data_IF_363996719425
#
_entry.id   IF_363996719425
#
_cell.length_a   1.000
_cell.length_b   1.000
_cell.length_c   1.000
_cell.angle_alpha   90.00
_cell.angle_beta   90.00
_cell.angle_gamma   90.00
#
_symmetry.space_group_name_H-M   'P 1'
#
loop_
_entity.id
_entity.type
_entity.pdbx_description
1 polymer ?
#
# COMPACT_ATOMS: atom_id res chain seq x y z
N UNK A 1 16.30 -19.81 14.54
CA UNK A 1 15.33 -19.03 14.05
C UNK A 1 13.85 -19.57 14.32
N UNK A 2 13.59 -20.65 13.86
CA UNK A 2 11.82 -21.07 14.25
C UNK A 2 11.47 -20.86 16.44
N UNK A 3 12.36 -21.28 16.91
CA UNK A 3 12.07 -21.01 18.20
C UNK A 3 11.49 -19.61 18.91
N UNK A 4 12.27 -18.68 18.05
CA UNK A 4 12.62 -17.26 18.73
C UNK A 4 11.24 -16.62 17.49
N UNK A 5 10.87 -17.44 16.36
CA UNK A 5 9.56 -17.00 15.46
C UNK A 5 8.63 -17.29 16.52
N UNK A 6 8.04 -18.59 17.39
CA UNK A 6 7.65 -18.90 17.67
C UNK A 6 7.14 -18.34 18.86
N UNK A 7 8.23 -17.83 19.67
CA UNK A 7 8.23 -17.27 21.28
C UNK A 7 7.53 -15.45 20.78
N UNK A 8 8.11 -15.02 19.49
CA UNK A 8 7.40 -13.84 18.89
C UNK A 8 6.28 -13.69 19.03
N UNK A 9 5.66 -14.69 18.56
CA UNK A 9 4.25 -15.05 18.09
C UNK A 9 2.94 -14.83 19.16
N UNK A 10 3.98 -15.73 20.12
CA UNK A 10 3.30 -16.18 21.23
C UNK A 10 3.28 -14.17 22.19
N UNK A 11 4.64 -13.68 22.01
CA UNK A 11 4.71 -12.47 22.44
C UNK A 11 3.06 -11.54 21.66
N UNK A 12 3.54 -11.54 20.69
CA UNK A 12 2.01 -10.51 19.82
C UNK A 12 0.88 -11.35 20.45
N UNK A 13 0.73 -12.17 20.86
CA UNK A 13 -0.88 -13.05 21.26
C UNK A 13 -0.90 -12.37 22.82
N UNK A 14 0.12 -12.80 23.51
CA UNK A 14 -0.10 -11.88 24.77
C UNK A 14 -0.43 -10.16 24.39
N UNK A 15 0.18 -9.80 23.48
CA UNK A 15 -0.05 -8.22 23.49
C UNK A 15 -1.63 -8.08 23.14
N UNK A 16 -2.14 -8.84 22.23
CA UNK A 16 -3.33 -8.84 21.66
C UNK A 16 -4.15 -8.93 23.06
N UNK A 17 -4.34 -10.43 24.12
CA UNK A 17 -5.18 -10.73 24.97
C UNK A 17 -4.96 -8.95 26.17
N UNK A 18 -4.02 -8.88 26.48
CA UNK A 18 -3.68 -7.98 27.45
C UNK A 18 -4.62 -6.58 26.99
N UNK A 19 -4.12 -6.03 25.55
CA UNK A 19 -5.41 -4.88 25.32
C UNK A 19 -6.17 -4.89 25.19
N UNK A 20 -7.15 -6.23 24.73
CA UNK A 20 -8.62 -6.54 24.87
C UNK A 20 -9.39 -7.00 25.96
N UNK A 21 -8.44 -7.43 27.38
CA UNK A 21 -8.77 -7.30 28.09
C UNK A 21 -8.64 -6.46 29.70
N UNK A 22 -7.68 -4.78 28.95
CA UNK A 22 -7.37 -4.07 30.12
C UNK A 22 -6.13 -4.73 30.85
N UNK A 23 -5.54 -5.52 30.73
CA UNK A 23 -4.97 -6.42 31.64
C UNK A 23 -3.41 -5.37 31.90
N UNK A 24 -2.61 -5.47 33.02
CA UNK A 24 -1.47 -4.89 33.50
C UNK A 24 -0.53 -6.06 33.80
N UNK A 25 0.50 -5.50 33.20
CA UNK A 25 1.20 -4.40 32.26
C UNK A 25 0.01 -3.83 30.75
N UNK A 26 -0.11 -2.67 30.75
CA UNK A 26 -0.69 -2.48 29.48
C UNK A 26 0.18 -2.47 28.61
N UNK A 27 0.24 -3.52 27.41
CA UNK A 27 1.57 -3.17 26.44
C UNK A 27 1.65 -2.00 25.63
N UNK A 28 3.06 -1.34 25.50
CA UNK A 28 3.29 -0.75 24.87
C UNK A 28 3.29 -0.78 23.40
N UNK A 29 2.71 0.67 22.50
CA UNK A 29 3.07 0.38 21.14
C UNK A 29 4.11 0.61 20.42
N UNK A 30 5.78 1.15 21.73
CA UNK A 30 6.75 0.46 21.18
C UNK A 30 7.30 -0.88 21.53
N UNK A 31 6.68 -1.31 22.12
CA UNK A 31 7.57 -2.80 22.65
C UNK A 31 7.00 -3.38 21.31
N UNK A 32 5.88 -3.52 21.00
CA UNK A 32 4.60 -4.44 19.74
C UNK A 32 5.73 -3.66 18.34
N UNK A 33 5.93 -2.60 18.46
CA UNK A 33 6.19 -2.12 17.42
C UNK A 33 7.60 -2.76 17.41
N UNK A 34 8.91 -2.92 18.40
CA UNK A 34 9.87 -3.68 18.04
C UNK A 34 9.60 -5.16 17.81
N UNK A 35 8.72 -5.62 18.06
CA UNK A 35 7.88 -7.24 18.07
C UNK A 35 8.04 -7.05 16.47
N UNK A 36 7.37 -6.10 15.89
CA UNK A 36 6.69 -6.09 14.47
C UNK A 36 7.99 -6.16 13.43
N UNK A 37 8.88 -5.05 13.81
CA UNK A 37 10.16 -4.50 12.95
C UNK A 37 11.17 -6.70 12.69
N UNK A 38 11.04 -6.42 14.25
CA UNK A 38 12.00 -8.14 14.07
C UNK A 38 11.24 -9.32 13.20
N UNK A 39 9.86 -9.14 12.69
CA UNK A 39 9.21 -10.07 11.99
C UNK A 39 9.70 -10.00 10.36
N UNK A 40 9.82 -8.11 10.30
CA UNK A 40 9.83 -7.47 8.95
C UNK A 40 10.84 -7.88 8.32
N UNK A 41 12.40 -8.00 9.32
CA UNK A 41 13.60 -7.85 9.05
C UNK A 41 13.86 -9.51 9.30
N UNK A 42 13.11 -10.76 9.63
CA UNK A 42 13.33 -11.86 10.03
C UNK A 42 12.45 -12.36 8.20
N UNK A 43 11.64 -11.47 7.57
CA UNK A 43 10.98 -11.89 6.46
C UNK A 43 12.22 -11.57 5.15
N UNK A 44 12.49 -10.08 5.53
CA UNK A 44 13.48 -9.43 4.19
C UNK A 44 14.60 -10.34 4.61
N UNK A 45 15.38 -11.06 5.76
CA UNK A 45 16.95 -11.33 5.55
C UNK A 45 16.29 -12.82 4.93
N UNK A 46 15.07 -13.59 4.66
CA UNK A 46 14.36 -14.90 4.06
C UNK A 46 14.72 -14.77 2.62
N UNK A 47 13.84 -13.34 2.12
CA UNK A 47 14.41 -12.97 1.03
C UNK A 47 15.35 -13.17 0.47
N UNK A 48 16.31 -12.44 1.46
CA UNK A 48 18.16 -11.76 0.69
C UNK A 48 18.13 -13.38 0.12
N UNK A 49 18.15 -15.16 0.38
CA UNK A 49 18.19 -15.83 -0.01
C UNK A 49 17.57 -16.36 -1.20
N UNK A 50 16.73 -15.76 -1.66
CA UNK A 50 15.89 -16.08 -2.88
C UNK A 50 16.17 -15.38 -4.17
N UNK A 51 16.53 -16.32 -5.18
CA UNK A 51 16.86 -15.54 -6.56
C UNK A 51 16.19 -15.52 -7.34
N UNK A 52 14.46 -15.74 -7.02
CA UNK A 52 13.27 -15.59 -8.25
C UNK A 52 12.91 -14.26 -7.56
N UNK A 53 11.99 -13.89 -8.09
CA UNK A 53 10.82 -13.00 -8.10
C UNK A 53 9.29 -13.08 -7.48
N UNK A 54 9.92 -13.28 -5.66
CA UNK A 54 8.53 -14.17 -5.13
C UNK A 54 6.71 -13.09 -5.29
N UNK A 55 7.47 -11.31 -5.47
CA UNK A 55 6.47 -10.72 -5.71
C UNK A 55 5.91 -10.61 -7.29
N UNK A 56 6.56 -10.82 -8.14
CA UNK A 56 6.50 -11.08 -9.95
C UNK A 56 5.27 -12.04 -9.55
N UNK A 57 5.44 -13.61 -9.10
CA UNK A 57 5.27 -14.50 -9.00
C UNK A 57 3.65 -14.62 -8.24
N UNK A 58 3.34 -13.65 -6.86
CA UNK A 58 2.32 -13.23 -6.30
C UNK A 58 1.03 -12.67 -7.83
N UNK A 59 1.63 -12.51 -8.80
CA UNK A 59 0.41 -12.35 -9.46
C UNK A 59 -0.25 -12.97 -10.17
N UNK A 60 0.00 -14.16 -9.96
CA UNK A 60 -0.56 -15.46 -10.57
C UNK A 60 -1.07 -16.30 -9.40
N UNK A 61 -1.52 -17.39 -9.59
CA UNK A 61 -1.98 -18.51 -8.25
C UNK A 61 -1.54 -19.24 -8.59
N UNK A 62 -1.21 -19.88 -10.26
CA UNK A 62 -0.35 -20.62 -10.54
C UNK A 62 0.88 -20.98 -9.93
N UNK A 63 1.80 -19.78 -9.79
CA UNK A 63 3.08 -19.85 -8.86
C UNK A 63 3.25 -19.97 -7.66
N UNK A 64 1.63 -19.63 -6.87
CA UNK A 64 1.91 -20.09 -5.42
C UNK A 64 2.71 -21.31 -4.56
N UNK A 65 2.28 -22.65 -5.22
CA UNK A 65 2.95 -23.71 -4.65
C UNK A 65 4.70 -23.28 -5.05
N UNK A 66 5.18 -22.88 -5.68
CA UNK A 66 6.39 -22.77 -5.85
C UNK A 66 7.09 -21.73 -5.43
N UNK A 67 5.65 -20.27 -5.31
CA UNK A 67 6.51 -19.41 -4.50
C UNK A 67 6.77 -19.35 -2.97
N UNK A 68 5.63 -19.96 -2.55
CA UNK A 68 5.65 -20.59 -0.96
C UNK A 68 6.71 -21.78 -0.88
N UNK A 69 6.93 -22.70 -1.46
CA UNK A 69 8.48 -23.99 -1.62
C UNK A 69 9.56 -22.99 -1.59
N UNK A 70 9.73 -21.62 -1.76
CA UNK A 70 10.96 -20.61 -1.55
C UNK A 70 11.62 -20.89 -0.56
N UNK A 71 10.70 -21.05 0.79
CA UNK A 71 10.58 -20.16 1.82
C UNK A 71 10.85 -21.54 3.27
N UNK A 72 11.43 -21.30 3.96
CA UNK A 72 11.48 -22.30 5.01
C UNK A 72 9.43 -22.57 5.58
N UNK A 73 9.24 -23.55 6.00
CA UNK A 73 7.52 -23.95 7.00
C UNK A 73 7.43 -22.86 8.34
N UNK A 74 7.12 -21.34 8.14
CA UNK A 74 7.13 -20.98 8.99
C UNK A 74 5.66 -20.50 9.16
N UNK A 75 5.03 -20.32 10.18
CA UNK A 75 3.80 -20.16 10.39
C UNK A 75 3.27 -18.59 9.89
N UNK A 76 3.40 -18.10 8.63
CA UNK A 76 2.99 -16.85 8.06
C UNK A 76 1.62 -16.74 8.39
N UNK A 77 0.42 -17.09 8.23
CA UNK A 77 -0.50 -16.83 8.26
C UNK A 77 -0.98 -17.16 9.94
N UNK A 78 -0.14 -17.46 11.07
CA UNK A 78 -0.40 -16.68 12.39
C UNK A 78 0.10 -15.77 12.12
N UNK A 79 1.08 -15.27 11.78
CA UNK A 79 1.69 -13.62 11.70
C UNK A 79 0.15 -12.85 11.21
N UNK A 80 0.37 -13.25 9.80
CA UNK A 80 -1.12 -12.33 9.41
C UNK A 80 -2.13 -12.11 10.06
N UNK A 81 -2.91 -13.25 10.98
CA UNK A 81 -4.26 -13.13 11.94
C UNK A 81 -3.55 -12.65 13.44
N UNK A 82 -2.38 -12.52 13.93
CA UNK A 82 -2.15 -11.55 14.86
C UNK A 82 -2.15 -10.26 14.72
N UNK A 83 -1.59 -9.78 13.09
CA UNK A 83 -1.56 -8.57 12.91
C UNK A 83 -2.77 -7.96 12.38
N UNK A 84 -4.21 -8.83 12.18
CA UNK A 84 -5.23 -8.93 12.18
C UNK A 84 -5.93 -8.62 13.15
N UNK A 85 -5.60 -9.65 14.04
CA UNK A 85 -6.25 -9.17 15.83
C UNK A 85 -6.07 -7.86 16.38
N UNK A 86 -4.20 -7.15 16.17
CA UNK A 86 -4.13 -6.08 16.78
C UNK A 86 -4.73 -5.13 15.66
N UNK A 87 -5.07 -4.75 14.85
CA UNK A 87 -5.90 -3.74 14.39
C UNK A 87 -7.04 -3.72 14.95
N UNK A 88 -7.76 -4.78 15.37
CA UNK A 88 -8.80 -4.34 16.12
C UNK A 88 -8.75 -3.58 17.50
N UNK A 89 -7.60 -3.45 18.13
CA UNK A 89 -6.65 -3.10 19.70
C UNK A 89 -6.21 -1.72 19.68
N UNK A 90 -6.16 -1.44 18.40
CA UNK A 90 -5.24 -0.20 18.22
C UNK A 90 -6.01 0.82 19.04
N UNK A 91 -7.00 0.87 19.27
CA UNK A 91 -7.92 2.25 20.06
C UNK A 91 -6.90 2.01 21.02
N UNK A 92 -6.80 1.07 21.98
CA UNK A 92 -6.20 0.50 23.09
C UNK A 92 -5.04 0.66 23.23
N UNK A 93 -3.91 1.09 22.87
CA UNK A 93 -3.05 1.22 22.50
C UNK A 93 -2.27 3.36 22.65
N UNK A 94 -2.40 3.20 23.88
CA UNK A 94 -1.64 4.78 24.68
C UNK A 94 -0.15 5.22 24.55
N UNK A 95 0.49 4.31 24.36
CA UNK A 95 1.71 4.96 24.18
C UNK A 95 3.00 4.24 22.82
N UNK A 96 3.26 5.14 22.22
CA UNK A 96 3.68 4.72 20.83
C UNK A 96 2.87 4.70 19.94
N UNK A 97 1.82 4.78 19.78
CA UNK A 97 0.80 4.46 18.46
C UNK A 97 1.64 4.39 17.11
N UNK A 98 1.95 5.55 16.64
CA UNK A 98 2.40 6.07 15.74
C UNK A 98 3.62 4.95 15.22
N UNK A 99 4.34 5.11 16.08
CA UNK A 99 5.88 3.68 15.83
C UNK A 99 4.87 2.82 15.95
N UNK A 100 4.07 2.16 16.06
CA UNK A 100 3.54 0.56 16.34
C UNK A 100 2.55 0.47 14.97
N UNK A 101 2.24 1.79 14.29
CA UNK A 101 1.06 1.88 12.80
C UNK A 101 1.85 1.41 12.04
N UNK A 102 3.56 2.46 11.96
CA UNK A 102 4.55 2.13 10.96
C UNK A 102 4.83 1.22 10.81
N UNK A 103 4.98 0.15 12.21
CA UNK A 103 5.65 -1.15 12.15
C UNK A 103 4.55 -2.06 11.56
N UNK A 104 3.48 -1.87 11.93
CA UNK A 104 2.69 -2.85 11.56
C UNK A 104 2.41 -2.42 9.73
N UNK A 105 2.03 -1.41 8.78
CA UNK A 105 2.17 -1.52 7.49
C UNK A 105 3.54 -2.08 7.12
N UNK A 106 4.68 -1.85 7.50
CA UNK A 106 5.91 -2.23 6.77
C UNK A 106 5.32 -3.74 7.04
N UNK A 107 5.15 -4.28 8.31
CA UNK A 107 4.76 -5.88 8.35
C UNK A 107 4.13 -6.69 7.39
N UNK A 108 2.80 -5.93 7.37
CA UNK A 108 1.81 -6.01 6.19
C UNK A 108 2.77 -6.17 4.66
N UNK A 109 3.28 -5.20 4.38
CA UNK A 109 3.76 -5.29 3.22
C UNK A 109 4.80 -6.52 3.26
N UNK A 110 5.75 -6.60 3.84
CA UNK A 110 6.81 -7.30 4.10
C UNK A 110 6.62 -9.33 3.82
N UNK A 111 4.88 -9.41 4.37
CA UNK A 111 4.48 -10.64 4.38
C UNK A 111 3.87 -11.08 3.25
N UNK A 112 3.63 -9.65 2.50
CA UNK A 112 2.75 -10.45 1.14
C UNK A 112 3.43 -11.36 0.22
N UNK A 113 4.79 -11.54 0.15
CA UNK A 113 5.60 -12.70 -0.58
C UNK A 113 5.03 -13.87 -0.36
N UNK A 114 5.18 -14.24 0.94
CA UNK A 114 5.19 -15.16 1.83
C UNK A 114 3.28 -15.69 2.27
N UNK A 115 2.42 -15.14 1.93
CA UNK A 115 1.68 -15.82 2.19
C UNK A 115 0.44 -16.59 1.06
N UNK A 116 -0.67 -17.34 1.36
CA UNK A 116 -1.20 -17.83 0.61
C UNK A 116 -2.26 -17.05 -0.31
N UNK A 117 -3.44 -18.02 -1.52
CA UNK A 117 -4.32 -16.89 -1.87
C UNK A 117 -5.23 -16.64 -1.22
N UNK A 118 -5.96 -16.94 -0.04
CA UNK A 118 -6.95 -16.89 0.33
C UNK A 118 -6.68 -15.64 1.17
N UNK A 119 -5.33 -15.80 1.56
CA UNK A 119 -4.96 -14.14 2.77
C UNK A 119 -4.32 -13.09 1.34
N UNK A 120 -3.92 -13.24 0.36
CA UNK A 120 -3.34 -12.21 -0.25
C UNK A 120 -4.88 -11.61 -0.92
N UNK A 121 -5.50 -12.13 -0.96
CA UNK A 121 -6.71 -11.11 -1.65
C UNK A 121 -7.72 -10.09 -0.76
N UNK A 122 -7.36 -10.48 0.41
CA UNK A 122 -7.56 -9.75 2.00
C UNK A 122 -6.85 -8.30 2.19
N UNK A 123 -5.11 -8.93 1.81
CA UNK A 123 -4.42 -7.84 2.12
C UNK A 123 -4.59 -6.35 2.21
N UNK A 124 -4.88 -6.21 0.81
CA UNK A 124 -5.73 -4.64 0.71
C UNK A 124 -6.63 -4.09 1.51
N UNK A 125 -7.55 -4.43 1.56
CA UNK A 125 -8.86 -4.57 2.59
C UNK A 125 -8.55 -4.29 3.76
N UNK A 126 -7.47 -5.23 4.69
CA UNK A 126 -6.95 -4.80 5.46
C UNK A 126 -6.50 -3.90 5.81
N UNK A 127 -4.91 -3.51 4.69
CA UNK A 127 -4.54 -2.30 4.70
C UNK A 127 -4.62 -0.78 4.70
N UNK A 128 -6.11 -0.72 3.95
CA UNK A 128 -6.92 0.36 3.86
C UNK A 128 -7.73 0.42 4.75
N UNK A 129 -8.24 -0.86 5.71
CA UNK A 129 -9.36 -0.88 6.89
C UNK A 129 -8.65 -0.12 8.69
N UNK A 130 -6.81 0.14 8.21
CA UNK A 130 -6.22 0.57 9.29
C UNK A 130 -5.93 1.93 9.64
N UNK A 131 -6.87 2.86 8.35
CA UNK A 131 -6.96 3.81 8.22
C UNK A 131 -8.09 4.58 9.55
N UNK A 132 -8.89 4.00 9.42
CA UNK A 132 -10.51 4.24 10.51
C UNK A 132 -9.20 3.90 11.76
N UNK A 133 -8.70 3.32 12.27
CA UNK A 133 -7.91 3.30 13.30
C UNK A 133 -6.34 4.17 13.76
N UNK A 134 -5.58 3.69 12.87
CA UNK A 134 -4.20 4.83 12.76
C UNK A 134 -4.14 6.06 12.90
N UNK A 135 -3.53 6.62 13.31
CA UNK A 135 -3.29 8.41 13.35
C UNK A 135 -3.14 8.87 11.70
N UNK A 136 -3.66 10.15 12.00
CA UNK A 136 -3.80 10.78 10.75
C UNK A 136 -2.75 11.04 10.03
N UNK A 137 -1.52 11.28 10.74
CA UNK A 137 -0.21 11.06 10.61
C UNK A 137 -0.23 9.99 9.50
N UNK A 138 -0.51 8.75 9.52
CA UNK A 138 -0.02 7.81 9.19
C UNK A 138 -0.98 7.54 7.65
N UNK A 139 -2.14 8.15 7.56
CA UNK A 139 -2.64 8.18 5.91
C UNK A 139 -1.90 8.21 4.87
N UNK A 140 -1.13 9.12 5.05
CA UNK A 140 -0.47 9.32 3.51
C UNK A 140 0.58 7.75 3.26
N UNK A 141 1.34 7.17 4.53
CA UNK A 141 1.81 5.74 4.63
C UNK A 141 1.06 4.55 3.81
N UNK A 142 -0.35 4.75 4.52
CA UNK A 142 -1.43 3.88 4.15
C UNK A 142 -1.74 3.71 3.13
N UNK A 143 -1.98 4.70 1.63
CA UNK A 143 -2.40 4.90 0.66
C UNK A 143 -1.17 4.65 -0.19
N UNK A 144 0.19 5.37 0.47
CA UNK A 144 1.04 5.20 -0.55
C UNK A 144 1.62 3.44 -0.41
N UNK A 145 1.37 2.78 0.26
CA UNK A 145 1.52 1.04 1.01
C UNK A 145 0.69 0.97 -0.12
N UNK A 146 -0.71 1.07 -0.37
CA UNK A 146 -2.43 0.65 -0.97
C UNK A 146 -1.51 0.98 -2.47
N UNK A 147 -1.20 2.40 -3.24
CA UNK A 147 -1.02 2.70 -4.29
C UNK A 147 0.15 1.96 -4.81
N UNK A 148 1.07 1.87 -4.57
CA UNK A 148 2.62 1.66 -4.98
C UNK A 148 3.54 0.67 -4.47
N UNK A 149 2.32 -0.53 -3.94
CA UNK A 149 2.79 -1.71 -3.12
C UNK A 149 1.53 -2.75 -3.63
N UNK A 150 0.53 -2.31 -2.54
CA UNK A 150 -0.31 -3.62 -2.23
C UNK A 150 -1.28 -3.80 -3.42
N UNK A 151 -1.67 -2.95 -4.04
CA UNK A 151 -2.99 -3.38 -5.14
C UNK A 151 -2.30 -3.73 -6.23
N UNK A 152 -0.68 -3.24 -6.95
CA UNK A 152 -0.20 -3.74 -8.07
C UNK A 152 -0.16 -4.98 -7.73
N UNK A 153 0.04 -5.81 -6.79
CA UNK A 153 0.11 -7.54 -6.71
C UNK A 153 -0.93 -8.30 -6.41
N UNK A 154 -2.04 -7.44 -6.00
CA UNK A 154 -3.54 -7.61 -5.63
C UNK A 154 -4.51 -8.21 -6.26
N UNK A 155 -4.74 -6.84 -6.95
CA UNK A 155 -5.88 -6.72 -7.84
C UNK A 155 -5.67 -7.09 -9.37
N UNK A 156 -4.45 -7.15 -10.08
CA UNK A 156 -3.47 -7.81 -11.66
C UNK A 156 -3.99 -9.26 -11.43
N UNK A 157 -3.71 -9.30 -10.29
CA UNK A 157 -3.80 -11.21 -10.03
C UNK A 157 -4.22 -12.62 -10.76
N UNK A 158 -3.83 -12.86 -11.34
CA UNK A 158 -4.83 -14.23 -12.19
C UNK A 158 -5.28 -15.46 -11.21
N UNK A 159 -6.45 -15.36 -10.90
CA UNK A 159 -6.50 -16.77 -10.65
C UNK A 159 -6.25 -18.37 -11.65
N UNK A 160 -6.55 -18.98 -11.08
CA UNK A 160 -6.44 -20.40 -12.06
C UNK A 160 -7.98 -20.79 -13.21
N UNK A 161 -8.61 -20.56 -12.48
CA UNK A 161 -10.21 -20.40 -13.25
C UNK A 161 -10.36 -18.80 -14.28
N UNK A 162 -9.48 -17.79 -14.21
CA UNK A 162 -9.97 -16.70 -15.11
C UNK A 162 -10.84 -15.62 -14.52
N UNK A 163 -11.45 -16.11 -13.52
CA UNK A 163 -12.34 -15.03 -12.95
C UNK A 163 -11.56 -13.62 -12.19
N UNK A 164 -12.67 -13.23 -11.78
CA UNK A 164 -12.11 -11.68 -11.22
C UNK A 164 -11.70 -12.29 -10.18
N UNK A 165 -10.86 -11.87 -8.95
CA UNK A 165 -10.41 -12.34 -7.82
C UNK A 165 -10.90 -11.38 -6.97
N UNK A 166 -10.86 -12.04 -5.43
CA UNK A 166 -11.60 -11.42 -4.73
C UNK A 166 -10.94 -10.17 -4.22
N UNK A 167 -10.06 -10.15 -4.31
CA UNK A 167 -8.89 -8.38 -4.15
C UNK A 167 -10.30 -7.46 -5.19
N UNK A 168 -10.05 -7.57 -6.29
CA UNK A 168 -10.48 -7.10 -7.13
C UNK A 168 -11.82 -6.66 -7.15
N UNK A 169 -12.86 -7.94 -6.37
CA UNK A 169 -14.34 -7.41 -6.07
C UNK A 169 -14.39 -6.82 -5.36
N UNK A 170 -13.52 -6.31 -3.82
CA UNK A 170 -13.20 -5.59 -2.44
C UNK A 170 -12.91 -4.33 -3.07
N UNK A 171 -12.59 -3.70 -4.04
CA UNK A 171 -12.61 -2.43 -3.98
C UNK A 171 -13.04 -1.16 -3.97
N UNK A 172 -14.42 -1.61 -4.20
CA UNK A 172 -15.51 -0.72 -3.45
C UNK A 172 -15.57 -0.27 -2.31
N UNK A 173 -15.08 -1.60 -1.36
CA UNK A 173 -14.96 -1.31 0.47
C UNK A 173 -13.83 -0.84 0.31
N UNK A 174 -12.74 -1.04 -0.51
CA UNK A 174 -11.04 0.16 0.03
C UNK A 174 -11.39 1.84 -0.25
N UNK A 175 -11.97 1.52 -1.68
CA UNK A 175 -12.24 3.14 -1.95
C UNK A 175 -13.36 3.58 -0.64
N UNK A 176 -14.30 2.98 -0.53
CA UNK A 176 -15.24 3.69 1.00
C UNK A 176 -13.90 4.23 2.31
N UNK A 177 -13.50 2.66 2.46
CA UNK A 177 -12.45 3.34 3.61
C UNK A 177 -11.84 4.56 3.47
N UNK A 178 -10.95 4.73 2.46
CA UNK A 178 -10.20 5.73 2.51
C UNK A 178 -11.10 7.27 2.27
N UNK A 179 -12.14 6.57 1.40
CA UNK A 179 -12.92 8.64 1.44
C UNK A 179 -13.67 8.65 2.72
N UNK A 180 -14.02 7.74 3.13
CA UNK A 180 -14.60 7.45 4.68
C UNK A 180 -13.91 8.46 5.72
N UNK A 181 -12.56 7.75 6.00
CA UNK A 181 -11.24 8.35 7.38
C UNK A 181 -10.49 9.14 6.93
N UNK A 182 -10.01 9.60 5.35
CA UNK A 182 -9.69 10.64 4.79
C UNK A 182 -10.26 11.71 4.55
N UNK A 183 -9.89 12.79 5.37
CA UNK A 183 -10.19 14.34 4.85
C UNK A 183 -9.29 15.16 3.70
N UNK A 184 -8.54 14.03 3.47
CA UNK A 184 -7.19 15.00 2.68
C UNK A 184 -7.98 14.31 1.13
N UNK A 185 -8.28 15.18 0.45
CA UNK A 185 -8.54 15.01 -0.72
C UNK A 185 -7.47 14.43 -1.73
N UNK A 186 -6.15 14.68 -1.61
CA UNK A 186 -5.18 14.57 -2.68
C UNK A 186 -4.89 12.78 -2.31
N UNK A 187 -5.02 12.30 -1.27
CA UNK A 187 -5.24 10.51 -1.20
C UNK A 187 -6.40 9.81 -1.93
N UNK A 188 -7.55 10.91 -1.55
CA UNK A 188 -8.36 10.22 -2.82
C UNK A 188 -8.21 9.95 -4.29
N UNK A 189 -7.52 11.12 -4.71
CA UNK A 189 -7.11 11.33 -5.90
C UNK A 189 -6.19 10.28 -5.98
N UNK A 190 -5.22 10.08 -5.25
CA UNK A 190 -3.82 8.88 -5.50
C UNK A 190 -4.56 7.45 -5.43
N UNK A 191 -5.57 7.14 -4.93
CA UNK A 191 -6.09 5.83 -4.58
C UNK A 191 -6.62 5.44 -5.99
N UNK A 192 -7.43 6.82 -6.75
CA UNK A 192 -8.13 6.65 -7.80
C UNK A 192 -7.60 6.66 -8.87
N UNK A 193 -6.50 6.87 -8.67
CA UNK A 193 -5.82 7.12 -9.93
C UNK A 193 -4.86 6.19 -10.30
N UNK A 194 -4.07 5.62 -9.17
CA UNK A 194 -3.81 3.91 -9.07
C UNK A 194 -4.76 2.70 -9.50
N UNK A 195 -6.33 3.02 -9.23
CA UNK A 195 -7.03 2.06 -9.36
C UNK A 195 -7.39 2.15 -11.14
N UNK A 196 -6.94 2.67 -11.55
CA UNK A 196 -7.70 3.34 -12.68
C UNK A 196 -6.52 2.69 -14.16
N UNK A 197 -5.43 2.86 -13.06
CA UNK A 197 -4.12 2.36 -14.25
C UNK A 197 -3.97 0.98 -13.99
N UNK A 198 -5.00 0.52 -12.58
CA UNK A 198 -4.19 -0.96 -12.57
C UNK A 198 -6.16 -2.02 -13.31
N UNK A 199 -6.74 -1.71 -12.64
CA UNK A 199 -8.27 -1.98 -12.99
C UNK A 199 -9.18 -1.56 -14.23
N UNK A 200 -9.66 -2.51 -15.10
CA UNK A 200 -10.74 -1.39 -16.33
C UNK A 200 -11.87 -1.30 -15.42
N UNK A 201 -12.81 -0.61 -15.43
CA UNK A 201 -14.00 -0.29 -14.74
C UNK A 201 -14.50 -0.15 -13.52
N UNK A 202 -13.06 0.27 -13.18
CA UNK A 202 -13.30 1.31 -11.69
C UNK A 202 -14.52 1.94 -11.49
N UNK A 203 -14.98 2.99 -12.77
CA UNK A 203 -16.16 3.37 -12.57
C UNK A 203 -17.48 3.22 -11.81
N UNK A 204 -17.15 1.68 -12.04
CA UNK A 204 -18.01 0.53 -11.44
C UNK A 204 -18.32 0.84 -10.21
N UNK A 205 -17.11 0.69 -9.34
CA UNK A 205 -16.82 0.52 -7.74
C UNK A 205 -16.78 1.75 -7.61
N UNK A 206 -16.72 2.87 -8.27
CA UNK A 206 -17.15 4.15 -7.63
C UNK A 206 -19.04 3.98 -7.51
N UNK A 207 -19.24 3.92 -8.91
CA UNK A 207 -20.76 4.31 -8.45
C UNK A 207 -21.44 2.95 -7.65
N UNK A 208 -21.26 1.70 -7.33
CA UNK A 208 -21.26 1.27 -5.74
C UNK A 208 -21.17 2.05 -4.81
N UNK A 209 -20.13 2.90 -4.53
CA UNK A 209 -19.64 3.24 -3.23
C UNK A 209 -20.86 5.01 -3.26
N UNK A 210 -21.09 5.17 -3.99
CA UNK A 210 -21.87 6.32 -4.33
C UNK A 210 -23.72 6.19 -3.84
N UNK A 211 -23.98 4.24 -4.42
CA UNK A 211 -25.34 3.90 -4.23
C UNK A 211 -25.34 3.40 -2.89
N UNK A 212 -24.26 2.75 -2.01
CA UNK A 212 -24.16 1.93 -0.92
C UNK A 212 -22.80 2.53 0.46
N UNK A 213 -22.37 3.52 -0.13
CA UNK A 213 -21.20 4.38 1.11
C UNK A 213 -21.98 4.78 1.79
N UNK A 214 -21.42 5.04 3.22
CA UNK A 214 -21.60 6.18 4.21
C UNK A 214 -21.64 7.51 3.59
N UNK A 215 -22.07 8.90 4.34
CA UNK A 215 -22.47 10.35 3.80
C UNK A 215 -21.07 10.56 3.18
N UNK A 216 -20.22 10.57 4.29
CA UNK A 216 -18.78 10.97 3.76
C UNK A 216 -17.98 10.57 2.59
N UNK A 217 -17.96 8.70 2.53
CA UNK A 217 -17.59 8.20 0.93
C UNK A 217 -18.16 8.75 -0.04
N UNK A 218 -19.57 8.65 -0.03
CA UNK A 218 -20.46 8.94 -1.06
C UNK A 218 -19.93 10.11 -1.55
N UNK A 219 -19.93 12.08 -0.87
CA UNK A 219 -19.48 12.90 -1.35
C UNK A 219 -18.36 12.84 -2.31
N UNK A 220 -17.39 12.39 -1.78
CA UNK A 220 -16.01 11.89 -2.36
C UNK A 220 -16.31 11.28 -3.15
N UNK A 221 -17.13 10.01 -3.45
CA UNK A 221 -17.21 9.34 -4.86
C UNK A 221 -17.65 10.17 -5.70
N UNK A 222 -19.10 10.93 -5.39
CA UNK A 222 -19.84 11.76 -6.26
C UNK A 222 -18.83 12.54 -6.97
N UNK A 223 -17.90 13.11 -6.40
CA UNK A 223 -17.31 14.58 -6.38
C UNK A 223 -15.96 13.75 -7.43
N UNK A 224 -15.64 12.68 -7.65
CA UNK A 224 -14.71 12.22 -8.43
C UNK A 224 -15.19 11.48 -9.31
N UNK A 225 -16.46 11.01 -9.18
CA UNK A 225 -17.04 10.28 -10.23
C UNK A 225 -17.03 11.46 -11.06
N UNK A 226 -17.39 12.94 -10.99
CA UNK A 226 -17.61 13.69 -11.76
C UNK A 226 -16.79 14.66 -12.49
N UNK A 227 -15.55 14.42 -11.47
CA UNK A 227 -14.08 14.83 -12.10
C UNK A 227 -13.74 13.61 -13.39
N UNK A 228 -13.05 12.90 -13.06
CA UNK A 228 -12.56 11.66 -14.24
C UNK A 228 -13.32 11.10 -14.92
N UNK A 229 -14.75 11.46 -14.94
CA UNK A 229 -15.96 10.52 -16.04
C UNK A 229 -16.77 11.86 -16.30
N UNK A 230 -16.69 13.18 -16.70
CA UNK A 230 -17.33 13.86 -16.77
C UNK A 230 -18.34 14.35 -17.70
N UNK A 231 -18.54 13.07 -18.15
CA UNK A 231 -19.83 12.75 -19.07
C UNK A 231 -20.91 12.26 -18.60
N UNK A 232 -20.86 12.21 -16.67
CA UNK A 232 -22.07 11.98 -16.13
C UNK A 232 -22.80 13.46 -15.23
N UNK A 233 -21.87 14.35 -15.72
CA UNK A 233 -22.26 15.80 -15.57
C UNK A 233 -22.56 16.54 -16.49
N UNK A 234 -23.46 16.75 -16.89
CA UNK A 234 -23.43 17.79 -18.74
C UNK A 234 -22.87 19.23 -18.50
N UNK A 235 -23.17 20.02 -16.87
CA UNK A 235 -23.28 21.31 -17.11
C UNK A 235 -21.73 21.64 -16.45
N UNK A 236 -21.66 22.20 -17.32
CA UNK A 236 -20.26 22.80 -17.19
C UNK A 236 -19.74 24.05 -16.45
N UNK A 237 -20.63 24.11 -16.01
CA UNK A 237 -20.22 25.31 -14.36
C UNK A 237 -20.24 24.88 -13.30
N UNK A 238 -20.42 23.79 -13.10
CA UNK A 238 -19.88 22.86 -11.99
C UNK A 238 -18.94 22.36 -11.58
N UNK A 239 -18.09 22.47 -12.48
CA UNK A 239 -16.93 21.53 -12.84
C UNK A 239 -15.91 22.53 -12.24
N UNK A 240 -16.07 23.79 -12.48
CA UNK A 240 -15.09 24.62 -11.52
C UNK A 240 -14.75 24.93 -9.95
N UNK A 241 -16.03 24.11 -9.24
CA UNK A 241 -15.84 23.72 -7.85
C UNK A 241 -15.24 23.31 -7.98
N UNK A 242 -14.96 21.84 -8.62
CA UNK A 242 -14.37 20.52 -8.44
C UNK A 242 -12.29 20.54 -8.20
N UNK A 243 -12.27 21.73 -9.21
CA UNK A 243 -10.77 21.46 -9.88
C UNK A 243 -9.83 21.72 -9.15
N UNK A 244 -10.03 22.56 -8.20
CA UNK A 244 -8.90 23.71 -7.57
C UNK A 244 -8.25 23.37 -6.51
N UNK A 245 -8.38 21.91 -6.12
CA UNK A 245 -8.08 21.56 -4.47
C UNK A 245 -7.27 20.40 -4.71
N UNK A 246 -7.09 19.72 -5.50
CA UNK A 246 -6.64 17.99 -5.64
C UNK A 246 -5.13 17.77 -5.53
N UNK A 247 -4.60 18.57 -6.19
CA UNK A 247 -3.00 18.21 -6.34
C UNK A 247 -1.39 18.92 -5.06
N UNK A 248 -2.22 19.75 -4.53
CA UNK A 248 -0.79 20.86 -3.75
C UNK A 248 -0.39 20.02 -2.68
N UNK A 249 -1.11 19.25 -1.90
CA UNK A 249 -0.44 18.30 -0.76
C UNK A 249 -0.10 17.30 -0.54
N UNK A 250 0.49 16.28 -1.75
CA UNK A 250 1.25 15.33 -1.90
C UNK A 250 2.55 15.42 -1.83
N UNK A 251 3.35 15.29 -0.76
CA UNK A 251 4.74 14.95 -0.65
C UNK A 251 5.17 14.73 -1.13
N UNK A 252 6.54 14.55 -2.15
CA UNK A 252 7.14 13.40 -3.24
C UNK A 252 7.78 12.69 -2.46
N UNK A 253 7.84 11.20 -2.48
CA UNK A 253 9.00 10.30 -2.49
C UNK A 253 10.46 10.85 -2.76
N UNK A 254 11.34 10.72 -1.94
CA UNK A 254 12.81 11.04 -1.59
C UNK A 254 13.64 9.95 -1.78
N UNK A 255 14.49 10.05 -3.13
CA UNK A 255 15.55 8.65 -2.98
C UNK A 255 15.98 8.32 -1.96
N UNK A 256 15.47 6.86 -2.10
CA UNK A 256 15.93 6.13 -0.52
C UNK A 256 17.75 5.02 -0.71
N UNK A 257 18.14 5.57 -1.54
CA UNK A 257 19.49 4.73 -2.09
C UNK A 257 20.20 4.95 -1.15
N UNK A 258 20.65 4.60 0.08
CA UNK A 258 21.58 4.82 0.99
C UNK A 258 23.02 5.44 0.79
N UNK A 259 23.36 5.53 -0.64
CA UNK A 259 24.25 5.78 -1.43
C UNK A 259 24.29 6.89 -1.79
N UNK A 260 22.82 7.77 -2.07
CA UNK A 260 22.54 8.65 -3.34
C UNK A 260 23.13 9.87 -2.49
N UNK A 261 23.99 10.55 -3.97
CA UNK A 261 24.37 12.05 -3.61
C UNK A 261 23.59 13.16 -2.83
N UNK A 262 22.38 12.97 -3.41
CA UNK A 262 21.73 13.94 -2.84
C UNK A 262 20.38 13.69 -2.23
N UNK A 263 21.14 12.87 -1.47
CA UNK A 263 19.95 12.24 -0.16
C UNK A 263 19.26 13.50 0.60
N UNK A 264 17.93 13.33 0.70
CA UNK A 264 17.01 14.28 1.01
C UNK A 264 16.37 14.98 0.21
N UNK A 265 16.98 15.18 -0.82
CA UNK A 265 16.41 16.41 -2.17
C UNK A 265 16.67 15.49 -3.03
N UNK A 266 16.63 14.45 -3.60
CA UNK A 266 16.69 14.00 -4.70
C UNK A 266 15.36 13.20 -4.76
N UNK A 267 13.88 13.82 -5.43
CA UNK A 267 12.79 13.51 -5.53
C UNK A 267 13.16 12.23 -6.47
N UNK A 268 12.28 11.40 -6.24
CA UNK A 268 12.00 10.23 -6.69
C UNK A 268 11.38 9.66 -8.01
N UNK A 269 11.31 8.98 -9.00
CA UNK A 269 10.59 9.11 -10.14
C UNK A 269 10.34 7.63 -10.64
N UNK A 270 10.99 7.08 -10.12
CA UNK A 270 11.09 5.13 -10.59
C UNK A 270 11.00 4.76 -8.76
N UNK A 271 10.23 3.31 -9.10
CA UNK A 271 9.95 2.12 -8.03
C UNK A 271 10.86 1.63 -8.73
N UNK A 272 11.04 0.53 -7.43
CA UNK A 272 12.01 -0.88 -7.69
C UNK A 272 11.10 -1.96 -6.63
N UNK A 273 10.56 -3.11 -7.19
CA UNK A 273 10.24 -4.08 -6.63
C UNK A 273 10.89 -5.12 -6.38
N UNK A 274 12.13 -5.22 -6.72
CA UNK A 274 12.92 -6.31 -6.76
C UNK A 274 13.82 -6.46 -5.60
N UNK A 275 13.38 -7.32 -4.45
CA UNK A 275 14.28 -7.29 -2.61
C UNK A 275 15.78 -7.67 -2.84
N UNK A 276 16.13 -7.87 -4.15
CA UNK A 276 18.00 -8.21 -3.80
C UNK A 276 18.11 -6.77 -4.04
N UNK A 277 17.20 -5.75 -4.74
CA UNK A 277 17.97 -4.33 -5.14
C UNK A 277 17.57 -3.89 -3.75
N UNK A 278 16.53 -3.74 -3.50
CA UNK A 278 16.32 -2.94 -1.70
C UNK A 278 17.21 -3.27 -1.03
N UNK A 279 17.45 -4.74 -0.97
CA UNK A 279 18.63 -4.94 0.29
C UNK A 279 19.78 -4.50 0.08
N UNK A 280 19.65 -4.55 -1.27
CA UNK A 280 21.66 -4.29 -1.67
C UNK A 280 21.64 -2.44 -1.54
N UNK A 281 20.66 -1.64 -1.74
CA UNK A 281 21.10 -0.15 -2.19
C UNK A 281 20.18 0.86 -1.02
N UNK A 282 19.37 -0.14 -0.01
CA UNK A 282 18.81 0.42 0.76
C UNK A 282 17.99 -0.65 2.15
N UNK A 283 19.59 -1.05 3.27
CA UNK A 283 19.10 -2.04 3.74
C UNK A 283 18.43 -2.29 5.07
N UNK A 284 18.14 -1.43 5.30
CA UNK A 284 16.48 -1.15 6.46
C UNK A 284 15.26 -1.05 5.53
N UNK A 285 15.08 -0.96 4.27
CA UNK A 285 13.96 -0.53 3.22
C UNK A 285 13.64 -1.85 2.61
N UNK A 286 12.28 -2.20 2.80
CA UNK A 286 12.07 -3.16 2.25
C UNK A 286 11.57 -2.64 0.83
N UNK A 287 11.10 -3.67 0.06
CA UNK A 287 10.25 -3.67 -1.53
C UNK A 287 9.05 -3.06 -0.81
N UNK A 288 8.35 -1.84 -1.64
CA UNK A 288 8.82 -0.87 -2.88
C UNK A 288 9.95 -0.23 -2.57
N UNK A 289 11.14 -0.10 -3.29
CA UNK A 289 11.94 1.17 -2.98
C UNK A 289 12.20 2.17 -4.40
N UNK A 290 12.24 3.16 -3.53
CA UNK A 290 11.85 4.26 -4.11
C UNK A 290 13.32 5.31 -4.71
N UNK A 291 13.70 5.61 -6.03
CA UNK A 291 14.87 6.08 -6.43
C UNK A 291 14.70 7.47 -7.59
N UNK A 292 15.33 8.10 -7.32
CA UNK A 292 15.81 9.33 -8.46
C UNK A 292 15.93 8.52 -9.70
N UNK A 293 15.79 9.30 -10.43
CA UNK A 293 16.02 8.57 -12.05
C UNK A 293 17.59 8.65 -12.09
N UNK A 294 18.73 9.12 -11.77
CA UNK A 294 19.72 9.22 -11.40
C UNK A 294 20.15 8.00 -10.76
N UNK A 295 19.62 7.21 -9.71
CA UNK A 295 20.11 5.90 -9.26
C UNK A 295 19.26 4.94 -9.57
N UNK A 296 18.41 5.00 -10.32
CA UNK A 296 17.75 4.19 -10.57
C UNK A 296 18.01 4.22 -12.29
N UNK A 297 18.87 4.88 -12.79
CA UNK A 297 20.07 4.39 -14.02
C UNK A 297 21.28 3.85 -13.87
N UNK A 298 21.78 4.62 -13.02
CA UNK A 298 23.18 3.48 -12.26
C UNK A 298 22.89 2.63 -11.51
N UNK A 299 21.95 2.03 -11.12
CA UNK A 299 21.76 0.43 -10.57
C UNK A 299 21.08 -0.29 -11.89
N UNK A 300 20.36 0.26 -13.15
CA UNK A 300 20.12 -0.42 -14.42
C UNK A 300 21.53 -0.91 -15.05
N UNK A 301 22.38 0.20 -14.93
CA UNK A 301 23.69 -0.34 -15.94
C UNK A 301 24.42 -1.51 -15.26
N UNK A 302 24.35 -1.47 -13.72
CA UNK A 302 24.99 -2.37 -13.22
C UNK A 302 24.28 -4.13 -13.13
N UNK A 303 22.72 -3.69 -13.03
CA UNK A 303 21.46 -4.60 -13.15
C UNK A 303 20.90 -4.73 -14.23
N UNK A 304 21.01 -5.03 -15.44
CA UNK A 304 20.27 -4.48 -16.60
C UNK A 304 19.06 -5.17 -17.09
N UNK A 305 18.68 -6.75 -16.58
CA UNK A 305 17.65 -7.32 -16.47
C UNK A 305 16.79 -6.70 -15.28
N UNK A 306 16.90 -5.79 -14.64
CA UNK A 306 16.05 -5.34 -13.59
C UNK A 306 14.93 -4.04 -14.10
N UNK A 307 14.07 -4.18 -13.63
CA UNK A 307 12.91 -3.58 -14.18
C UNK A 307 12.37 -2.17 -13.09
N UNK A 308 12.35 -0.87 -13.70
CA UNK A 308 11.93 0.22 -12.73
C UNK A 308 10.79 0.64 -13.23
N UNK A 309 9.83 1.02 -12.41
CA UNK A 309 8.58 1.70 -12.85
C UNK A 309 8.36 2.78 -12.74
N UNK A 310 7.67 3.43 -13.66
CA UNK A 310 7.45 5.20 -13.22
C UNK A 310 6.38 5.33 -11.89
N UNK A 311 6.78 6.42 -11.08
CA UNK A 311 5.97 6.60 -9.78
C UNK A 311 5.03 7.41 -10.56
N UNK A 312 3.56 7.22 -10.85
CA UNK A 312 2.61 8.01 -10.88
C UNK A 312 2.80 9.53 -9.87
N UNK A 313 2.75 10.34 -11.04
CA UNK A 313 2.83 11.72 -10.23
C UNK A 313 1.05 11.96 -10.31
N UNK A 314 -0.15 13.37 -9.48
CA UNK A 314 -0.69 13.22 -9.95
C UNK A 314 -1.11 13.85 -10.77
N UNK A 315 -2.17 13.85 -11.44
CA UNK A 315 -2.33 14.43 -12.98
C UNK A 315 -2.37 15.50 -12.56
N UNK A 316 -1.54 16.45 -13.41
CA UNK A 316 -1.47 17.64 -13.60
C UNK A 316 -3.11 18.26 -14.20
N UNK A 317 -3.67 19.85 -13.31
CA UNK A 317 -4.84 20.07 -14.01
C UNK A 317 -4.44 21.14 -15.47
N UNK A 318 -4.97 20.14 -16.29
CA UNK A 318 -4.94 20.40 -17.69
C UNK A 318 -6.01 21.90 -18.13
N UNK A 319 -5.67 22.89 -18.56
CA UNK A 319 -6.72 24.11 -18.91
C UNK A 319 -7.89 23.50 -19.80
N UNK A 320 -9.28 23.77 -18.97
CA UNK A 320 -10.03 23.85 -19.91
C UNK A 320 -10.67 25.34 -20.96
N UNK A 321 -9.50 25.76 -20.79
CA UNK A 321 -9.31 27.09 -22.16
C UNK A 321 -8.82 26.51 -23.31
N UNK A 322 -9.75 25.88 -24.65
CA UNK A 322 -9.21 25.77 -26.05
C UNK A 322 -7.77 27.21 -26.40
N UNK A 323 -6.67 27.17 -25.96
CA UNK A 323 -6.04 28.50 -26.71
C UNK A 323 -6.06 28.23 -28.29
N UNK A 324 -6.47 28.71 -29.14
CA UNK A 324 -6.53 29.06 -30.65
C UNK A 324 -5.37 29.55 -30.53
N UNK A 325 -4.20 28.82 -30.88
CA UNK A 325 -3.34 29.18 -31.61
C UNK A 325 -3.34 30.00 -32.78
N UNK A 326 -3.76 31.39 -32.82
CA UNK A 326 -3.20 31.98 -33.67
C UNK A 326 -1.74 32.00 -34.68
N UNK A 327 -1.72 31.59 -35.53
CA UNK A 327 -0.31 31.01 -35.96
C UNK A 327 -0.12 32.93 -36.92
N UNK A 328 0.72 33.74 -36.54
CA UNK A 328 0.55 34.88 -36.97
C UNK A 328 1.92 34.64 -38.44
#
# INVERSE_FOLDING_TARGET
MLIRNSLKLTSLHDYYQRLLHGSQPVPSGLDMANTLKFFSQMLLSLLKEVHESPLEMVKSQKYDAERMALYPNLDYKQLYNALTQLIDVVSSIHIGLQAFGQALLQCLACLLPFLDHDLIDNVAYLTASSISVLPMELHQDIVNYLCYYILPFTITRKTEDGTENAASQSIAAVIMMIFQYSSNPAHHCQLLECLMALKPGVVKDILCVVAYGTAPARASAAKLLFYYWPSFNPNLFDRRAVLVKFANDLAPFVCQRDSCPNAGNAEAGKVCYDHRISITFATETPPPMYLCIECANEIHRAHPNQLFYDILHPMQQVSMICENKVSH
#
